data_IF_039928113531
#
_entry.id   IF_039928113531
#
_cell.length_a   1.000
_cell.length_b   1.000
_cell.length_c   1.000
_cell.angle_alpha   90.00
_cell.angle_beta   90.00
_cell.angle_gamma   90.00
#
_symmetry.space_group_name_H-M   'P 1'
#
loop_
_entity.id
_entity.type
_entity.pdbx_description
1 polymer ?
#
# COMPACT_ATOMS: atom_id res chain seq x y z
N UNK A 1 50.25 -66.13 -57.50
CA UNK A 1 48.62 -67.05 -57.47
C UNK A 1 48.37 -65.76 -56.39
N UNK A 2 47.27 -65.16 -56.95
CA UNK A 2 46.96 -63.95 -56.30
C UNK A 2 45.15 -64.34 -55.92
N UNK A 3 44.61 -64.25 -54.36
CA UNK A 3 43.19 -63.93 -54.39
C UNK A 3 43.24 -63.58 -52.74
N UNK A 4 42.98 -62.18 -53.34
CA UNK A 4 41.52 -61.90 -53.06
C UNK A 4 40.10 -61.77 -52.03
N UNK A 5 39.54 -61.27 -51.58
CA UNK A 5 38.63 -60.99 -50.58
C UNK A 5 38.66 -61.43 -49.20
N UNK A 6 38.49 -60.79 -48.38
CA UNK A 6 36.57 -59.64 -48.98
C UNK A 6 36.66 -58.85 -47.22
N UNK A 7 36.66 -57.59 -47.42
CA UNK A 7 36.36 -56.42 -46.52
C UNK A 7 34.38 -56.33 -46.44
N UNK A 8 33.70 -57.18 -45.22
CA UNK A 8 32.58 -57.03 -44.79
C UNK A 8 32.26 -55.40 -44.27
N UNK A 9 30.73 -55.20 -44.52
CA UNK A 9 30.62 -54.00 -44.82
C UNK A 9 30.69 -52.95 -43.78
N UNK A 10 30.84 -51.57 -43.36
CA UNK A 10 30.19 -50.42 -42.56
C UNK A 10 29.51 -50.50 -41.67
N UNK A 11 29.12 -50.87 -40.45
CA UNK A 11 28.04 -50.45 -39.93
C UNK A 11 27.92 -49.22 -39.51
N UNK A 12 27.32 -48.40 -39.90
CA UNK A 12 26.70 -46.98 -39.04
C UNK A 12 27.12 -46.76 -38.02
N UNK A 13 27.40 -45.44 -37.78
CA UNK A 13 27.70 -44.96 -36.14
C UNK A 13 26.44 -45.15 -35.91
N UNK A 14 25.99 -45.60 -33.98
CA UNK A 14 25.14 -45.21 -33.66
C UNK A 14 25.04 -44.16 -33.45
N UNK A 15 24.48 -43.02 -33.93
CA UNK A 15 23.89 -41.45 -33.70
C UNK A 15 22.32 -41.77 -33.31
N UNK A 16 21.94 -40.77 -32.04
CA UNK A 16 20.86 -41.03 -31.65
C UNK A 16 20.25 -41.21 -30.47
N UNK A 17 20.90 -41.34 -29.24
CA UNK A 17 20.21 -41.27 -28.23
C UNK A 17 20.55 -39.53 -26.66
N UNK A 18 21.43 -39.06 -27.36
CA UNK A 18 21.93 -38.22 -26.52
C UNK A 18 21.88 -36.74 -26.93
N UNK A 19 20.89 -36.07 -27.12
CA UNK A 19 20.35 -34.70 -26.91
C UNK A 19 19.42 -34.43 -25.51
N UNK A 20 18.95 -35.56 -25.08
CA UNK A 20 17.29 -35.18 -24.23
C UNK A 20 17.71 -35.69 -22.51
N UNK A 21 19.27 -36.62 -22.48
CA UNK A 21 19.24 -36.90 -20.97
C UNK A 21 20.17 -35.66 -20.96
N UNK A 22 21.06 -35.19 -21.52
CA UNK A 22 21.75 -34.03 -21.50
C UNK A 22 21.07 -32.40 -21.13
N UNK A 23 19.86 -32.84 -21.72
CA UNK A 23 18.89 -31.19 -21.48
C UNK A 23 18.49 -31.71 -20.30
N UNK A 24 18.05 -32.78 -19.66
CA UNK A 24 17.25 -32.99 -18.36
C UNK A 24 17.54 -32.72 -17.27
N UNK A 25 19.57 -33.33 -17.64
CA UNK A 25 20.65 -33.08 -16.74
C UNK A 25 20.91 -31.37 -16.26
N UNK A 26 20.53 -30.83 -17.75
CA UNK A 26 21.23 -29.17 -17.35
C UNK A 26 19.77 -28.44 -16.62
N UNK A 27 18.54 -28.97 -16.63
CA UNK A 27 17.43 -28.49 -16.19
C UNK A 27 17.33 -28.90 -14.53
N UNK A 28 17.87 -30.02 -14.36
CA UNK A 28 17.77 -30.78 -12.61
C UNK A 28 18.82 -30.12 -12.34
N UNK A 29 20.22 -29.21 -12.70
CA UNK A 29 20.80 -28.42 -12.30
C UNK A 29 21.00 -26.60 -12.10
N UNK A 30 19.41 -26.36 -11.83
CA UNK A 30 19.09 -25.00 -11.69
C UNK A 30 19.30 -25.19 -10.29
N UNK A 31 20.16 -24.30 -9.41
CA UNK A 31 19.99 -23.90 -7.77
C UNK A 31 18.48 -23.61 -7.61
N UNK A 32 18.51 -24.65 -6.26
CA UNK A 32 16.87 -24.25 -5.71
C UNK A 32 17.12 -22.63 -4.92
N UNK A 33 16.72 -22.12 -5.67
CA UNK A 33 16.02 -20.73 -5.04
C UNK A 33 15.46 -20.78 -3.79
N UNK A 34 15.93 -20.70 -2.44
CA UNK A 34 15.02 -20.91 -1.76
C UNK A 34 14.10 -20.24 -1.85
N UNK A 35 12.78 -20.00 -1.67
CA UNK A 35 11.86 -19.32 -2.29
C UNK A 35 11.84 -19.12 -0.43
N UNK A 36 13.14 -17.51 -0.07
CA UNK A 36 12.11 -16.84 0.83
C UNK A 36 11.17 -16.75 1.11
N UNK A 37 10.79 -17.19 1.85
CA UNK A 37 9.19 -17.15 2.27
C UNK A 37 8.53 -15.99 2.40
N UNK A 38 8.36 -14.82 1.80
CA UNK A 38 8.31 -13.70 1.74
C UNK A 38 7.01 -13.58 2.86
N UNK A 39 6.97 -12.98 4.32
CA UNK A 39 6.47 -12.88 5.28
C UNK A 39 5.32 -12.02 4.50
N UNK A 40 4.33 -12.55 4.25
CA UNK A 40 2.72 -11.81 3.87
C UNK A 40 2.50 -11.31 4.78
N UNK A 41 1.72 -9.83 4.62
CA UNK A 41 1.10 -9.02 5.57
C UNK A 41 -0.51 -9.84 5.72
N UNK A 42 -0.54 -9.72 6.47
CA UNK A 42 -2.09 -10.73 6.47
C UNK A 42 -3.30 -9.58 6.01
N UNK A 43 -4.78 -9.69 6.02
CA UNK A 43 -5.56 -9.33 5.19
C UNK A 43 -5.88 -8.17 6.19
N UNK A 44 -5.71 -8.32 7.18
CA UNK A 44 -6.39 -7.20 8.18
C UNK A 44 -5.58 -6.38 8.53
N UNK A 45 -4.15 -6.22 9.09
CA UNK A 45 -3.35 -5.73 8.69
C UNK A 45 -3.14 -4.61 7.39
N UNK A 46 -3.46 -5.49 6.49
CA UNK A 46 -2.95 -4.53 4.83
C UNK A 46 -4.34 -3.80 5.02
N UNK A 47 -5.85 -3.93 5.19
CA UNK A 47 -6.82 -2.86 5.35
C UNK A 47 -6.10 -1.97 6.06
N UNK A 48 -5.75 -1.91 7.19
CA UNK A 48 -5.79 -1.33 7.77
C UNK A 48 -4.71 0.14 7.65
N UNK A 49 -3.63 -0.83 6.84
CA UNK A 49 -2.54 0.23 7.09
C UNK A 49 -3.19 0.91 5.41
N UNK A 50 -4.13 0.35 4.44
CA UNK A 50 -4.60 1.17 3.29
C UNK A 50 -4.85 2.26 3.86
N UNK A 51 -6.33 2.20 5.31
CA UNK A 51 -6.91 2.88 5.57
C UNK A 51 -6.06 4.06 6.24
N UNK A 52 -5.04 3.99 6.43
CA UNK A 52 -4.33 4.80 6.84
C UNK A 52 -3.29 5.31 6.44
N UNK A 53 -3.15 4.81 5.70
CA UNK A 53 -2.25 5.65 4.35
C UNK A 53 -3.22 6.64 3.45
N UNK A 54 -4.65 6.82 3.54
CA UNK A 54 -6.03 7.21 2.54
C UNK A 54 -6.05 7.95 3.48
N UNK A 55 -6.63 7.66 5.03
CA UNK A 55 -7.74 8.40 5.85
C UNK A 55 -7.65 9.08 6.96
N UNK A 56 -6.95 7.82 7.87
CA UNK A 56 -6.20 8.68 9.05
C UNK A 56 -7.34 8.94 10.05
N UNK A 57 -8.65 8.31 9.72
CA UNK A 57 -9.72 8.34 10.08
C UNK A 57 -10.69 9.63 9.86
N UNK A 58 -12.50 9.81 10.78
CA UNK A 58 -13.03 10.53 9.84
C UNK A 58 -12.95 12.24 10.84
N UNK A 59 -11.34 12.05 10.58
CA UNK A 59 -11.33 14.28 10.99
C UNK A 59 -11.36 14.42 9.88
N UNK A 60 -11.91 16.17 10.36
CA UNK A 60 -12.13 16.78 9.21
C UNK A 60 -13.45 17.15 8.69
N UNK A 61 -14.49 16.08 8.79
CA UNK A 61 -16.21 16.14 8.15
C UNK A 61 -16.65 16.80 8.89
N UNK A 62 -16.14 17.25 9.81
CA UNK A 62 -16.53 18.82 10.83
C UNK A 62 -16.81 19.61 9.99
N UNK A 63 -15.39 19.81 9.40
CA UNK A 63 -15.66 21.36 8.31
C UNK A 63 -16.49 21.44 7.05
N UNK A 64 -16.32 19.74 6.86
CA UNK A 64 -17.06 19.94 5.36
C UNK A 64 -19.02 20.23 5.51
N UNK A 65 -19.25 19.16 7.47
CA UNK A 65 -20.40 19.98 7.88
C UNK A 65 -21.15 20.93 8.05
N UNK A 66 -19.98 21.74 8.70
CA UNK A 66 -20.19 23.37 8.94
C UNK A 66 -20.14 24.07 8.04
N UNK A 67 -19.08 24.49 6.65
CA UNK A 67 -19.30 24.90 5.28
C UNK A 67 -20.63 24.20 4.62
N UNK A 68 -20.90 23.02 4.03
CA UNK A 68 -21.95 22.62 3.23
C UNK A 68 -23.15 22.62 3.99
N UNK A 69 -23.32 22.43 5.36
CA UNK A 69 -24.61 21.87 5.86
C UNK A 69 -24.89 20.49 6.29
N UNK A 70 -25.58 19.49 7.11
CA UNK A 70 -25.76 18.82 6.93
C UNK A 70 -25.75 17.74 6.24
N UNK A 71 -27.27 18.37 5.53
CA UNK A 71 -27.94 17.80 4.15
C UNK A 71 -26.63 17.53 2.76
N UNK A 72 -25.96 18.53 2.67
CA UNK A 72 -25.19 18.14 1.59
C UNK A 72 -23.99 17.25 2.07
N UNK A 73 -23.62 17.38 2.97
CA UNK A 73 -22.15 16.44 3.40
C UNK A 73 -22.89 15.45 3.76
N UNK A 74 -23.88 15.01 3.98
CA UNK A 74 -24.19 13.45 4.21
C UNK A 74 -24.63 12.99 2.69
N UNK A 75 -24.65 14.05 1.78
CA UNK A 75 -25.27 13.76 0.64
C UNK A 75 -24.25 13.30 -0.30
N UNK A 76 -23.29 14.36 -0.19
CA UNK A 76 -21.64 13.92 -0.55
C UNK A 76 -21.06 13.02 -0.22
N UNK A 77 -20.52 12.19 1.23
CA UNK A 77 -20.42 10.95 1.44
C UNK A 77 -21.10 9.69 0.94
N UNK A 78 -22.09 9.99 0.41
CA UNK A 78 -23.50 9.09 -0.17
C UNK A 78 -23.22 8.84 -1.67
N UNK A 79 -22.80 9.93 -2.06
CA UNK A 79 -22.59 10.44 -3.57
C UNK A 79 -20.98 10.08 -4.01
N UNK A 80 -20.38 9.91 -3.38
CA UNK A 80 -18.92 10.28 -3.65
C UNK A 80 -18.66 9.28 -3.77
N UNK A 81 -18.53 8.09 -3.04
CA UNK A 81 -17.83 6.84 -3.00
C UNK A 81 -18.12 5.54 -4.14
N UNK A 82 -19.61 6.06 -4.50
CA UNK A 82 -19.86 5.09 -5.91
C UNK A 82 -19.99 5.79 -7.29
N UNK A 83 -19.35 7.28 -7.11
CA UNK A 83 -19.26 8.00 -8.55
C UNK A 83 -17.59 8.27 -8.38
N UNK A 84 -17.08 7.92 -7.84
CA UNK A 84 -15.38 7.81 -7.47
C UNK A 84 -14.44 6.59 -7.25
N UNK A 85 -15.11 6.49 -5.12
CA UNK A 85 -13.69 5.64 -4.58
C UNK A 85 -14.48 3.99 -5.72
N UNK A 86 -15.75 3.75 -5.67
CA UNK A 86 -16.05 2.26 -6.77
C UNK A 86 -15.46 1.99 -7.97
N UNK A 87 -15.89 2.81 -8.66
CA UNK A 87 -14.90 2.74 -9.70
C UNK A 87 -13.26 2.48 -10.05
N UNK A 88 -12.97 3.20 -9.50
CA UNK A 88 -11.39 3.31 -8.77
C UNK A 88 -10.70 2.11 -8.38
N UNK A 89 -11.24 1.91 -7.81
CA UNK A 89 -11.27 0.87 -6.10
C UNK A 89 -11.35 -0.85 -7.79
N UNK A 90 -12.23 -0.95 -8.38
CA UNK A 90 -12.59 -1.88 -9.75
C UNK A 90 -11.64 -1.68 -10.47
N UNK A 91 -11.40 -0.81 -11.03
CA UNK A 91 -10.56 -0.83 -11.84
C UNK A 91 -8.93 -1.13 -11.15
N UNK A 92 -8.44 -0.62 -10.63
CA UNK A 92 -7.20 -0.82 -9.68
C UNK A 92 -7.29 -2.82 -8.84
N UNK A 93 -8.46 -3.12 -9.20
CA UNK A 93 -8.23 -4.62 -8.83
C UNK A 93 -8.30 -5.94 -10.08
N UNK A 94 -9.26 -4.81 -11.11
CA UNK A 94 -8.62 -5.65 -12.13
C UNK A 94 -7.45 -5.64 -12.95
N UNK A 95 -6.64 -4.47 -12.52
CA UNK A 95 -5.31 -3.97 -12.78
C UNK A 95 -4.40 -4.82 -12.46
N UNK A 96 -4.57 -5.10 -11.07
CA UNK A 96 -3.74 -6.23 -10.00
C UNK A 96 -4.09 -7.46 -10.14
N UNK A 97 -5.00 -7.89 -10.77
CA UNK A 97 -4.78 -9.40 -11.41
C UNK A 97 -4.21 -9.16 -12.53
N UNK A 98 -4.48 -8.81 -13.92
CA UNK A 98 -3.63 -8.40 -14.56
C UNK A 98 -2.59 -8.87 -14.72
N UNK A 99 -1.98 -7.87 -13.99
CA UNK A 99 -0.54 -7.54 -13.89
C UNK A 99 0.36 -8.24 -12.22
N UNK A 100 0.62 -9.30 -12.33
CA UNK A 100 0.69 -9.95 -10.77
C UNK A 100 2.51 -9.55 -10.64
N UNK A 101 2.34 -8.27 -10.45
CA UNK A 101 3.95 -7.63 -10.19
C UNK A 101 4.01 -6.69 -8.74
N UNK A 102 4.95 -6.73 -8.26
CA UNK A 102 5.44 -6.12 -6.96
C UNK A 102 5.79 -4.63 -7.21
N UNK A 103 5.30 -4.01 -8.25
CA UNK A 103 5.55 -2.49 -8.67
C UNK A 103 4.43 -1.78 -9.28
N UNK A 104 2.68 -2.13 -9.09
CA UNK A 104 1.77 -1.53 -8.72
C UNK A 104 1.37 -0.88 -10.05
N UNK A 105 0.70 0.53 -9.74
CA UNK A 105 0.30 1.30 -10.81
C UNK A 105 1.60 2.16 -11.40
N UNK A 106 2.67 1.79 -11.03
CA UNK A 106 4.28 2.19 -12.00
C UNK A 106 3.77 1.08 -13.29
N UNK A 107 3.83 -0.34 -13.29
CA UNK A 107 4.26 -1.50 -13.85
C UNK A 107 2.91 -1.17 -14.46
N UNK A 108 1.83 -0.86 -14.41
CA UNK A 108 0.14 -0.69 -15.16
C UNK A 108 0.88 0.76 -16.04
N UNK A 109 1.02 1.52 -15.48
CA UNK A 109 1.13 2.75 -16.54
C UNK A 109 2.54 2.62 -17.44
N UNK A 110 3.60 2.02 -16.90
CA UNK A 110 4.77 1.59 -18.16
C UNK A 110 3.78 0.33 -19.29
N UNK A 111 2.87 -0.32 -18.89
CA UNK A 111 2.69 -1.19 -19.74
C UNK A 111 1.45 -0.56 -20.63
N UNK A 112 0.81 0.32 -20.32
CA UNK A 112 -0.43 1.11 -21.12
C UNK A 112 0.09 2.02 -21.39
N UNK A 113 1.62 2.92 -21.37
CA UNK A 113 1.56 4.45 -22.11
C UNK A 113 3.05 4.17 -22.35
N UNK A 114 3.96 3.23 -22.02
CA UNK A 114 5.43 3.49 -21.96
C UNK A 114 6.33 3.07 -20.66
N UNK A 115 7.54 2.79 -21.05
CA UNK A 115 8.44 3.04 -20.20
C UNK A 115 8.44 4.85 -19.71
N UNK A 116 8.30 5.75 -20.35
CA UNK A 116 8.73 7.13 -19.63
C UNK A 116 7.69 7.63 -18.81
N UNK A 117 6.14 7.21 -19.04
CA UNK A 117 5.03 7.35 -17.80
C UNK A 117 5.08 6.77 -16.81
N UNK A 118 5.95 5.04 -17.07
CA UNK A 118 5.78 4.46 -15.88
C UNK A 118 7.00 5.09 -14.97
N UNK A 119 7.81 5.98 -15.61
CA UNK A 119 9.07 6.85 -14.55
C UNK A 119 8.36 7.57 -14.09
N UNK A 120 7.57 8.14 -15.03
CA UNK A 120 7.27 9.85 -14.30
C UNK A 120 5.77 9.33 -13.12
N UNK A 121 5.41 8.31 -13.57
CA UNK A 121 4.81 7.79 -12.39
C UNK A 121 5.38 7.21 -11.03
N UNK A 122 6.17 6.68 -10.85
CA UNK A 122 7.21 5.84 -9.96
C UNK A 122 7.99 7.24 -9.34
N UNK A 123 8.31 8.57 -9.99
CA UNK A 123 8.78 8.98 -9.23
C UNK A 123 8.27 9.73 -9.08
N UNK A 124 6.98 10.67 -9.57
CA UNK A 124 6.11 11.28 -8.73
C UNK A 124 5.64 10.71 -7.45
N UNK A 125 5.44 9.27 -7.04
CA UNK A 125 5.10 8.95 -5.86
C UNK A 125 6.10 8.84 -5.43
N UNK A 126 7.22 8.35 -5.34
CA UNK A 126 8.57 8.75 -4.62
C UNK A 126 8.51 10.24 -4.09
N UNK A 127 8.05 11.14 -4.66
CA UNK A 127 8.80 12.31 -4.64
C UNK A 127 7.38 12.72 -3.42
N UNK A 128 6.40 12.33 -3.76
CA UNK A 128 5.12 12.13 -2.72
C UNK A 128 5.68 11.40 -1.37
N UNK A 129 6.11 10.19 -1.41
CA UNK A 129 6.58 9.56 -0.32
C UNK A 129 7.91 9.84 0.60
N UNK A 130 8.67 10.40 -0.03
CA UNK A 130 9.85 11.46 0.70
C UNK A 130 9.42 12.76 1.42
N UNK A 131 7.78 13.54 0.93
CA UNK A 131 7.07 14.37 1.49
C UNK A 131 6.65 14.23 2.22
N UNK A 132 5.64 13.34 2.61
CA UNK A 132 5.28 12.84 3.00
C UNK A 132 5.88 12.23 4.71
N UNK A 133 6.85 11.47 4.65
CA UNK A 133 8.04 10.93 5.42
C UNK A 133 9.00 12.29 6.19
N UNK A 134 9.24 13.26 5.42
CA UNK A 134 9.09 14.90 5.98
C UNK A 134 8.57 15.35 6.93
N UNK A 135 6.93 15.03 6.61
CA UNK A 135 5.98 15.77 7.15
C UNK A 135 5.78 14.95 8.56
N UNK A 136 5.55 14.20 8.76
CA UNK A 136 4.76 13.59 9.84
C UNK A 136 5.36 13.26 11.30
N UNK A 137 7.26 13.37 11.43
CA UNK A 137 7.69 13.46 12.46
C UNK A 137 7.35 15.07 13.18
N UNK A 138 7.35 16.13 12.02
CA UNK A 138 7.49 17.38 12.36
C UNK A 138 5.56 17.23 12.89
N UNK A 139 4.68 17.03 12.28
CA UNK A 139 3.37 17.06 12.67
C UNK A 139 3.22 16.15 13.94
N UNK A 140 4.11 15.20 14.20
CA UNK A 140 3.98 14.24 15.71
C UNK A 140 4.49 15.26 16.78
N UNK A 141 5.42 16.00 16.22
CA UNK A 141 5.47 17.04 17.63
C UNK A 141 4.88 18.63 17.91
N UNK A 142 4.70 18.94 16.78
CA UNK A 142 3.45 19.97 16.44
C UNK A 142 2.16 19.61 17.43
N UNK A 143 1.70 18.04 17.32
CA UNK A 143 0.87 17.80 18.41
C UNK A 143 1.16 17.44 19.67
N UNK A 144 2.57 16.74 19.83
CA UNK A 144 3.08 17.06 21.13
C UNK A 144 2.94 18.08 22.03
N UNK A 145 3.23 19.25 21.08
CA UNK A 145 3.29 20.44 21.72
C UNK A 145 2.10 20.94 22.13
N UNK A 146 0.75 20.42 21.95
CA UNK A 146 -0.38 20.94 22.81
C UNK A 146 -0.66 20.24 24.05
N UNK A 147 0.16 19.15 24.56
CA UNK A 147 0.16 18.92 25.43
C UNK A 147 1.12 19.09 26.36
N UNK A 148 2.25 19.21 26.00
CA UNK A 148 3.83 19.31 26.44
C UNK A 148 4.10 20.67 25.95
N UNK A 149 4.04 22.24 26.19
CA UNK A 149 4.40 23.74 25.87
C UNK A 149 5.98 23.39 25.68
N UNK A 150 6.80 22.58 26.59
CA UNK A 150 7.91 22.93 26.52
C UNK A 150 8.85 22.68 24.91
N UNK A 151 7.91 22.00 23.65
CA UNK A 151 8.58 21.57 22.49
C UNK A 151 8.15 23.19 21.49
N UNK A 152 8.04 23.96 21.85
CA UNK A 152 7.28 25.50 20.93
C UNK A 152 8.14 26.16 20.69
N UNK A 153 9.82 26.43 20.85
CA UNK A 153 10.72 27.20 20.55
C UNK A 153 12.46 26.04 21.13
N UNK A 154 13.27 26.35 19.74
CA UNK A 154 14.66 26.04 19.99
C UNK A 154 15.46 24.54 19.65
N UNK A 155 15.93 24.03 20.56
CA UNK A 155 16.72 22.89 20.52
C UNK A 155 15.92 21.48 20.71
N UNK A 156 15.15 21.70 21.70
CA UNK A 156 13.50 20.95 22.01
C UNK A 156 13.60 20.51 21.11
N UNK A 157 12.81 21.24 20.14
CA UNK A 157 11.96 20.81 19.12
C UNK A 157 12.44 20.16 17.86
N UNK A 158 13.78 20.63 17.58
CA UNK A 158 14.95 19.67 17.10
C UNK A 158 15.01 18.23 17.06
N UNK A 159 15.36 18.32 18.49
CA UNK A 159 15.57 17.24 19.35
C UNK A 159 13.90 15.88 19.21
N UNK A 160 13.48 16.44 19.35
CA UNK A 160 12.12 15.86 19.61
C UNK A 160 11.48 15.54 17.95
N UNK A 161 11.81 16.31 16.77
CA UNK A 161 11.70 15.48 15.52
C UNK A 161 12.33 14.74 15.09
N UNK A 162 14.08 14.57 15.74
CA UNK A 162 15.25 14.08 15.31
C UNK A 162 14.48 12.52 16.11
N UNK A 163 14.15 12.63 17.51
CA UNK A 163 13.82 11.40 18.52
C UNK A 163 12.58 10.72 17.76
N UNK A 164 11.78 11.37 17.38
CA UNK A 164 10.29 10.54 16.57
C UNK A 164 10.77 10.39 15.64
N UNK A 165 11.71 10.52 14.73
CA UNK A 165 12.07 10.16 13.32
C UNK A 165 12.77 8.85 13.68
N UNK A 166 13.97 8.68 14.52
CA UNK A 166 14.20 7.90 15.16
C UNK A 166 13.66 6.61 15.67
N UNK A 167 12.80 6.71 16.49
CA UNK A 167 11.72 6.02 17.08
C UNK A 167 10.67 5.86 16.07
N UNK A 168 10.32 5.88 14.82
CA UNK A 168 9.69 5.66 13.42
C UNK A 168 10.07 5.08 12.92
N UNK A 169 11.69 4.95 12.57
CA UNK A 169 12.88 4.34 11.89
C UNK A 169 12.89 2.67 12.54
N UNK A 170 13.06 2.71 14.20
CA UNK A 170 13.09 1.86 14.51
C UNK A 170 11.78 0.82 14.68
N UNK A 171 10.80 1.61 14.74
CA UNK A 171 9.76 0.63 14.73
C UNK A 171 9.39 -0.11 13.00
N UNK A 172 9.76 0.88 11.90
CA UNK A 172 10.10 0.58 10.06
C UNK A 172 11.01 -0.72 10.30
N UNK A 173 12.07 -0.66 11.34
CA UNK A 173 13.38 -1.90 11.13
C UNK A 173 12.63 -3.05 12.54
N UNK A 174 11.67 -2.81 12.80
CA UNK A 174 10.92 -3.85 13.12
C UNK A 174 9.94 -4.97 12.94
N UNK A 175 9.79 -4.62 11.61
CA UNK A 175 9.10 -5.37 10.42
C UNK A 175 8.28 -5.30 10.03
N UNK A 176 7.52 -5.36 9.09
CA UNK A 176 6.11 -4.93 8.62
C UNK A 176 5.20 -5.33 9.04
N UNK A 177 5.03 -6.80 9.83
CA UNK A 177 4.03 -7.52 10.36
C UNK A 177 4.13 -6.86 11.37
N UNK A 178 4.99 -6.05 12.52
CA UNK A 178 4.82 -5.82 13.50
C UNK A 178 3.77 -4.31 13.67
N UNK A 179 4.35 -3.33 12.61
CA UNK A 179 3.85 -2.32 12.17
C UNK A 179 2.53 -2.38 11.68
N UNK A 180 1.88 -3.79 11.16
CA UNK A 180 0.66 -4.17 10.39
C UNK A 180 -0.36 -4.27 11.66
N UNK A 181 0.21 -5.06 12.75
CA UNK A 181 -0.56 -5.28 13.99
C UNK A 181 -0.58 -3.78 14.61
N UNK A 182 0.48 -3.30 14.70
CA UNK A 182 0.24 -2.25 15.40
C UNK A 182 -0.74 -0.84 14.60
N UNK A 183 -0.77 -0.76 13.45
CA UNK A 183 -1.89 -0.11 12.93
C UNK A 183 -3.24 -0.42 13.18
N UNK A 184 -3.41 -1.71 13.18
CA UNK A 184 -5.32 -2.76 13.41
C UNK A 184 -5.25 -1.77 15.01
N UNK A 185 -4.84 -2.14 16.27
CA UNK A 185 -4.64 -1.63 17.43
C UNK A 185 -5.22 0.00 17.60
N UNK A 186 -4.48 0.58 17.14
CA UNK A 186 -4.34 2.26 17.10
C UNK A 186 -5.30 2.31 15.94
N UNK A 187 -6.19 1.62 15.03
CA UNK A 187 -6.99 1.71 14.25
C UNK A 187 -8.53 1.26 15.02
N UNK A 188 -8.49 0.45 16.19
CA UNK A 188 -9.31 0.56 16.69
C UNK A 188 -9.44 1.35 17.55
N UNK A 189 -8.24 1.50 18.59
CA UNK A 189 -8.41 2.37 19.61
C UNK A 189 -8.80 4.18 19.06
N UNK A 190 -8.29 4.44 17.68
CA UNK A 190 -8.85 5.59 17.70
C UNK A 190 -10.34 6.40 16.61
N UNK A 191 -11.15 4.52 16.09
CA UNK A 191 -12.42 4.41 15.68
C UNK A 191 -13.27 4.43 17.11
N UNK A 192 -12.83 3.91 18.29
CA UNK A 192 -13.68 3.34 19.47
C UNK A 192 -14.16 5.17 19.67
N UNK A 193 -14.02 6.03 19.93
CA UNK A 193 -14.97 7.64 20.25
C UNK A 193 -15.47 7.96 19.16
N UNK A 194 -15.15 7.59 18.04
CA UNK A 194 -16.17 7.98 16.91
C UNK A 194 -17.63 6.97 16.93
N UNK A 195 -17.43 5.52 17.29
CA UNK A 195 -18.45 4.67 17.39
C UNK A 195 -19.41 4.97 18.26
N UNK A 196 -18.82 5.38 19.53
CA UNK A 196 -19.42 5.94 21.14
C UNK A 196 -20.17 7.17 20.26
N UNK A 197 -19.61 8.08 20.46
CA UNK A 197 -20.03 9.41 19.59
C UNK A 197 -21.17 9.06 18.26
N UNK A 198 -21.13 8.02 17.59
CA UNK A 198 -22.44 7.52 16.82
C UNK A 198 -23.40 6.92 17.15
N UNK A 199 -22.89 6.11 18.14
CA UNK A 199 -24.48 5.26 18.80
C UNK A 199 -25.03 6.30 20.06
N UNK A 200 -23.87 7.05 20.46
CA UNK A 200 -25.24 8.36 21.52
C UNK A 200 -25.99 9.30 20.45
N UNK A 201 -25.19 9.27 19.26
CA UNK A 201 -26.15 10.42 18.07
C UNK A 201 -26.94 9.91 17.54
N UNK A 202 -27.03 9.04 17.28
CA UNK A 202 -28.45 7.78 16.69
C UNK A 202 -30.21 8.65 17.54
N UNK A 203 -30.15 8.38 18.66
CA UNK A 203 -31.27 8.83 19.35
C UNK A 203 -31.32 10.24 19.35
N UNK A 204 -30.61 11.29 18.98
CA UNK A 204 -30.67 12.58 19.25
C UNK A 204 -30.92 13.14 17.43
N UNK A 205 -31.09 12.46 16.87
CA UNK A 205 -31.36 12.96 15.27
C UNK A 205 -32.51 13.10 15.60
N UNK A 206 -32.44 14.87 14.78
CA UNK A 206 -33.49 15.40 14.58
C UNK A 206 -33.67 16.13 13.18
N UNK A 207 -34.39 14.96 12.29
CA UNK A 207 -34.06 14.40 10.88
C UNK A 207 -35.03 16.92 9.92
N UNK A 208 -35.89 17.05 11.10
CA UNK A 208 -35.99 18.32 10.44
C UNK A 208 -35.06 19.72 10.76
N UNK A 209 -34.14 19.26 11.29
CA UNK A 209 -33.14 20.08 11.30
C UNK A 209 -31.98 20.44 9.98
N UNK A 210 -32.28 19.45 9.26
CA UNK A 210 -31.41 19.21 8.00
C UNK A 210 -31.96 19.95 7.14
N UNK A 211 -32.97 20.50 7.35
CA UNK A 211 -33.90 21.47 5.94
C UNK A 211 -33.64 22.64 6.45
N UNK A 212 -33.10 23.13 7.99
CA UNK A 212 -33.13 24.33 8.49
C UNK A 212 -31.74 25.31 8.12
N UNK A 213 -31.66 25.90 6.67
CA UNK A 213 -30.67 26.54 6.31
C UNK A 213 -29.61 27.08 7.20
N UNK A 214 -28.56 27.00 7.12
CA UNK A 214 -27.10 27.54 8.49
C UNK A 214 -27.35 28.61 8.94
N UNK A 215 -28.27 28.04 10.42
CA UNK A 215 -27.97 29.99 10.90
C UNK A 215 -27.02 30.70 10.94
N UNK A 216 -26.68 31.58 10.38
CA UNK A 216 -25.36 32.47 10.18
C UNK A 216 -25.07 32.63 11.78
N UNK A 217 -23.69 32.22 12.11
CA UNK A 217 -22.77 33.06 12.60
C UNK A 217 -21.58 33.20 12.18
#
# INVERSE_FOLDING_TARGET
>A
MHTIDIQSPHQPPRIEEEPNQQLENLESNQPHTTKLKSKKLTLIPLIFLIFFEVSGGPYGEELAVKAAGPLYAILGFLLFPFIWSIPEALITAELATAYPGNGGYVIWAKQAFGPFWGFLMGSSKFLSGVINNAAYPVLCVDYLKIVFPVFTKGLVRYLGITGSTLVLTFVNYTGITVVGYAAVALGVVALIPFVLMFCIAIPKIHPRRWLHRGQKG
#
